data_IF_429827309189
#
_entry.id   IF_429827309189
#
_cell.length_a   1.000
_cell.length_b   1.000
_cell.length_c   1.000
_cell.angle_alpha   90.00
_cell.angle_beta   90.00
_cell.angle_gamma   90.00
#
_symmetry.space_group_name_H-M   'P 1'
#
loop_
_entity.id
_entity.type
_entity.pdbx_description
1 polymer ?
#
# COMPACT_ATOMS: atom_id res chain seq x y z
N UNK A 1 15.55 8.52 6.09
CA UNK A 1 15.25 8.84 4.85
C UNK A 1 14.05 8.37 4.63
N UNK A 2 13.43 8.97 3.43
CA UNK A 2 11.93 8.51 3.19
C UNK A 2 11.98 7.72 1.64
N UNK A 3 11.35 6.96 1.94
CA UNK A 3 11.46 6.20 0.45
C UNK A 3 10.17 5.84 -0.08
N UNK A 4 9.76 6.13 -1.03
CA UNK A 4 8.24 5.83 -1.90
C UNK A 4 8.61 3.87 -2.06
N UNK A 5 7.65 4.05 -1.41
CA UNK A 5 6.53 2.52 -1.29
C UNK A 5 5.25 2.01 -2.09
N UNK A 6 5.41 1.27 -2.66
CA UNK A 6 4.33 0.55 -3.53
C UNK A 6 3.32 0.19 -2.38
N UNK A 7 1.32 0.57 -2.63
CA UNK A 7 0.84 -0.57 -2.45
C UNK A 7 0.00 -1.22 -2.81
N UNK A 8 -0.21 -2.48 -2.70
CA UNK A 8 -0.81 -3.77 -4.38
C UNK A 8 -2.43 -3.80 -3.14
N UNK A 9 -3.25 -3.84 -3.28
CA UNK A 9 -4.46 -4.67 -3.39
C UNK A 9 -4.12 -5.93 -3.25
N UNK A 10 -4.90 -6.27 -2.26
CA UNK A 10 -4.94 -7.73 -1.52
C UNK A 10 -5.77 -8.52 -2.38
N UNK A 11 -7.01 -7.90 -3.91
CA UNK A 11 -7.77 -8.97 -4.15
C UNK A 11 -7.50 -9.13 -5.50
N UNK A 12 -6.96 -7.94 -5.91
CA UNK A 12 -6.82 -7.51 -7.54
C UNK A 12 -5.08 -7.56 -7.73
N UNK A 13 -4.28 -8.05 -6.92
CA UNK A 13 -2.96 -7.73 -6.86
C UNK A 13 -2.24 -6.66 -7.27
N UNK A 14 -3.06 -5.60 -7.82
CA UNK A 14 -2.31 -4.28 -8.57
C UNK A 14 -2.00 -3.52 -7.45
N UNK A 15 -0.48 -2.76 -8.23
CA UNK A 15 0.15 -1.70 -7.89
C UNK A 15 -0.62 -0.54 -8.15
N UNK A 16 -1.57 0.05 -7.32
CA UNK A 16 -2.11 1.28 -7.63
C UNK A 16 -2.25 2.44 -6.61
N UNK A 17 -1.52 2.25 -5.52
CA UNK A 17 -1.00 3.68 -4.82
C UNK A 17 0.35 3.69 -4.46
N UNK A 18 1.10 4.89 -4.31
CA UNK A 18 2.28 5.08 -3.84
C UNK A 18 2.14 5.86 -2.57
N UNK A 19 3.10 5.36 -1.61
CA UNK A 19 2.93 6.76 -0.54
C UNK A 19 4.83 6.40 -0.07
N UNK A 20 4.75 7.69 0.89
CA UNK A 20 6.28 7.95 1.39
C UNK A 20 6.48 7.13 2.51
N UNK A 21 7.49 6.31 2.97
CA UNK A 21 7.33 5.95 4.24
C UNK A 21 9.04 6.35 5.03
N UNK A 22 8.83 6.87 6.07
CA UNK A 22 9.93 6.20 6.84
C UNK A 22 10.56 4.98 7.48
N UNK A 23 11.85 4.01 6.79
CA UNK A 23 12.27 3.36 7.44
C UNK A 23 12.90 3.21 8.85
N UNK A 24 13.31 4.14 9.15
CA UNK A 24 14.16 4.28 10.27
C UNK A 24 12.97 4.30 11.65
N UNK A 25 11.84 5.12 11.33
CA UNK A 25 10.82 5.47 12.37
C UNK A 25 9.46 4.18 12.45
N UNK A 26 9.40 3.84 11.42
CA UNK A 26 7.83 2.55 11.07
C UNK A 26 9.11 1.32 10.34
N UNK A 27 9.34 0.60 10.87
CA UNK A 27 9.93 -0.76 10.39
C UNK A 27 8.81 -1.64 9.93
N UNK A 28 7.53 -1.42 10.41
CA UNK A 28 5.91 -2.40 10.36
C UNK A 28 5.45 -2.23 8.81
N UNK A 29 5.32 -3.48 8.11
CA UNK A 29 4.29 -3.38 7.21
C UNK A 29 3.27 -2.58 6.85
N UNK A 30 3.26 -1.42 5.86
CA UNK A 30 2.12 -0.73 6.04
C UNK A 30 0.99 -1.23 5.35
N UNK A 31 0.15 -1.30 6.27
CA UNK A 31 -1.54 -2.02 5.68
C UNK A 31 -2.96 -0.91 5.66
N UNK A 32 -3.33 -0.38 4.61
CA UNK A 32 -4.21 0.49 4.81
C UNK A 32 -5.42 0.14 4.07
N UNK A 33 -6.87 0.47 4.39
CA UNK A 33 -7.82 0.28 3.64
C UNK A 33 -7.94 1.51 2.48
N UNK A 34 -7.68 1.33 1.27
CA UNK A 34 -7.95 2.04 0.17
C UNK A 34 -8.75 1.54 -0.38
N UNK A 35 -9.54 2.61 -1.72
CA UNK A 35 -11.06 2.32 -2.10
C UNK A 35 -9.72 1.64 -3.08
N UNK A 36 -10.04 0.24 -4.34
CA UNK A 36 -9.65 -0.17 -5.42
C UNK A 36 -10.96 0.29 -6.58
N UNK A 37 -9.95 0.80 -7.86
CA UNK A 37 -10.93 1.09 -8.66
C UNK A 37 -11.55 -0.38 -9.51
N UNK A 38 -10.80 -1.45 -9.58
CA UNK A 38 -10.54 -1.90 -10.26
C UNK A 38 -11.82 -3.69 -9.30
N UNK A 39 -11.86 -3.36 -8.33
CA UNK A 39 -12.95 -4.18 -7.31
C UNK A 39 -13.82 -3.57 -7.20
N UNK A 40 -13.96 -1.92 -7.20
CA UNK A 40 -14.87 -1.34 -7.05
C UNK A 40 -15.78 -1.14 -5.28
N UNK A 41 -14.38 -1.88 -4.44
CA UNK A 41 -15.22 -2.07 -2.86
C UNK A 41 -13.20 -1.56 -2.23
N UNK A 42 -13.41 -0.97 -1.11
CA UNK A 42 -12.40 -0.90 -0.22
C UNK A 42 -11.71 -2.63 0.16
N UNK A 43 -10.63 -2.13 0.05
CA UNK A 43 -9.62 -3.36 0.52
C UNK A 43 -8.56 -3.01 1.21
N UNK A 44 -8.08 -3.99 1.57
CA UNK A 44 -6.54 -3.66 2.70
C UNK A 44 -5.95 -3.70 1.45
N UNK A 45 -4.88 -2.42 1.14
CA UNK A 45 -3.51 -2.17 0.54
C UNK A 45 -2.56 -2.58 1.12
N UNK A 46 -1.88 -3.73 0.84
CA UNK A 46 -0.37 -3.77 1.96
C UNK A 46 0.81 -3.37 0.76
N UNK A 47 1.70 -2.75 2.23
CA UNK A 47 3.46 -2.14 1.11
C UNK A 47 3.85 -3.76 0.36
N UNK A 48 4.13 -3.27 -0.89
CA UNK A 48 4.90 -4.26 -1.53
C UNK A 48 6.33 -3.80 -2.03
N UNK A 49 7.20 -4.62 -2.17
CA UNK A 49 8.39 -4.34 -1.84
C UNK A 49 8.54 -3.56 -3.79
#
# INVERSE_FOLDING_TARGET
>A
MRIIVTLACGECKRRNYTTTKNKRTTPDKLEFNKYCRFCCKHTPHKETK
#
